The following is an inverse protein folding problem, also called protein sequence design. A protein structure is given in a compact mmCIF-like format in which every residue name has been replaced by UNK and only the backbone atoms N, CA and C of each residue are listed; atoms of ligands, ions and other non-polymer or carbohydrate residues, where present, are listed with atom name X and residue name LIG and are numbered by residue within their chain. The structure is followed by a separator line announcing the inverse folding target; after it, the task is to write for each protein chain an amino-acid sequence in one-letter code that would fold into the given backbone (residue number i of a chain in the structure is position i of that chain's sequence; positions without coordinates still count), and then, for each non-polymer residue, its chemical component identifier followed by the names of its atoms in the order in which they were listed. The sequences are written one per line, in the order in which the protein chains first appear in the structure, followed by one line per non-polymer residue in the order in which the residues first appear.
data_IF_101292797273
#
_entry.id   IF_101292797273
#
_cell.length_a   1.000
_cell.length_b   1.000
_cell.length_c   1.000
_cell.angle_alpha   90.00
_cell.angle_beta   90.00
_cell.angle_gamma   90.00
#
_symmetry.space_group_name_H-M   'P 1'
#
loop_
_entity.id
_entity.type
_entity.pdbx_description
1 polymer ?
#
# COMPACT_ATOMS: atom_id res chain seq x y z
N UNK A 1 -18.92 -4.11 -11.84
CA UNK A 1 -17.63 -4.81 -11.87
C UNK A 1 -17.67 -5.93 -11.21
N UNK A 2 -17.40 -7.41 -12.10
CA UNK A 2 -17.16 -9.12 -11.63
C UNK A 2 -15.75 -9.30 -10.88
N UNK A 3 -15.71 -9.91 -9.73
CA UNK A 3 -14.76 -9.76 -9.22
C UNK A 3 -14.23 -10.71 -9.83
N UNK A 4 -13.22 -10.80 -10.26
CA UNK A 4 -12.28 -12.28 -10.81
C UNK A 4 -11.63 -12.86 -9.87
N UNK A 5 -12.07 -13.89 -9.70
CA UNK A 5 -11.32 -14.88 -9.00
C UNK A 5 -9.52 -14.62 -9.24
N UNK A 6 -8.72 -14.33 -9.01
CA UNK A 6 -7.44 -14.38 -9.51
C UNK A 6 -6.82 -15.61 -8.70
N UNK A 7 -6.22 -16.80 -10.22
CA UNK A 7 -5.94 -17.76 -9.60
C UNK A 7 -4.30 -17.56 -9.41
N UNK A 8 -3.61 -17.86 -8.43
CA UNK A 8 -1.71 -17.55 -8.40
C UNK A 8 -1.44 -18.89 -8.86
N UNK A 9 -0.08 -18.43 -9.18
CA UNK A 9 0.51 -19.82 -9.35
C UNK A 9 1.40 -20.63 -8.12
N UNK A 10 1.97 -21.45 -8.88
CA UNK A 10 2.41 -22.59 -7.88
C UNK A 10 3.51 -22.19 -7.13
N UNK A 11 4.28 -20.82 -6.66
CA UNK A 11 4.98 -20.22 -6.04
C UNK A 11 4.87 -20.38 -4.77
N UNK A 12 6.05 -20.16 -3.94
CA UNK A 12 5.78 -19.57 -2.64
C UNK A 12 4.95 -18.22 -1.61
N UNK A 13 3.67 -18.53 -0.88
CA UNK A 13 3.66 -17.31 -0.43
C UNK A 13 3.95 -17.06 0.73
N UNK A 14 5.31 -16.19 0.72
CA UNK A 14 5.43 -15.22 2.01
C UNK A 14 4.10 -14.32 2.88
N UNK A 15 4.73 -14.06 3.85
CA UNK A 15 4.09 -13.17 4.79
C UNK A 15 4.86 -12.85 5.63
N UNK A 16 4.86 -11.39 5.32
CA UNK A 16 6.05 -10.63 5.81
C UNK A 16 5.80 -9.29 6.28
N UNK A 17 6.62 -9.40 8.23
CA UNK A 17 5.88 -8.42 9.49
C UNK A 17 7.07 -7.31 8.61
N UNK A 18 8.42 -6.95 9.29
CA UNK A 18 9.17 -6.19 8.92
C UNK A 18 9.45 -5.61 7.99
N UNK A 19 10.09 -5.02 7.74
CA UNK A 19 10.76 -4.29 5.89
C UNK A 19 11.77 -4.99 5.39
N UNK A 20 12.74 -5.69 6.62
CA UNK A 20 13.85 -6.48 6.39
C UNK A 20 13.64 -8.10 5.66
N UNK A 21 12.69 -8.32 6.01
CA UNK A 21 12.12 -9.83 5.55
C UNK A 21 11.79 -9.70 4.43
N UNK A 22 10.82 -8.45 3.92
CA UNK A 22 10.24 -8.23 2.44
C UNK A 22 11.58 -8.24 1.48
N UNK A 23 12.40 -7.61 2.17
CA UNK A 23 13.44 -7.05 1.43
C UNK A 23 15.03 -8.82 1.04
N UNK A 24 14.47 -9.43 2.80
CA UNK A 24 15.20 -11.06 2.12
C UNK A 24 14.42 -12.12 1.28
N UNK A 25 13.11 -11.95 1.11
CA UNK A 25 11.95 -12.75 0.35
C UNK A 25 12.47 -11.87 -0.88
N UNK A 26 12.34 -11.08 -1.25
CA UNK A 26 12.34 -10.27 -2.77
C UNK A 26 14.16 -10.51 -3.07
N UNK A 27 15.27 -10.89 -2.35
CA UNK A 27 16.62 -11.05 -2.62
C UNK A 27 16.61 -12.59 -2.81
N UNK A 28 15.81 -13.56 -1.91
CA UNK A 28 16.10 -14.91 -2.28
C UNK A 28 15.12 -15.31 -3.66
N UNK A 29 13.95 -14.31 -3.84
CA UNK A 29 13.10 -15.33 -4.94
C UNK A 29 13.80 -14.73 -6.47
N UNK A 30 13.65 -15.10 -7.56
CA UNK A 30 14.07 -15.12 -9.18
C UNK A 30 12.83 -14.42 -9.73
N UNK A 31 11.40 -14.63 -9.34
CA UNK A 31 10.60 -13.20 -9.29
C UNK A 31 9.86 -12.79 -8.15
N UNK A 32 8.80 -12.05 -7.97
CA UNK A 32 7.67 -11.61 -6.63
C UNK A 32 7.04 -10.87 -6.72
N UNK A 33 5.99 -10.92 -6.05
CA UNK A 33 4.69 -9.82 -6.76
C UNK A 33 4.19 -9.80 -4.74
N UNK A 34 3.98 -8.44 -4.92
CA UNK A 34 3.61 -7.95 -3.77
C UNK A 34 1.71 -7.88 -3.70
N UNK A 35 1.34 -8.75 -2.45
CA UNK A 35 0.15 -8.23 -2.87
C UNK A 35 -0.31 -7.73 -1.24
N UNK A 36 -1.30 -6.83 -1.17
CA UNK A 36 -1.95 -5.82 -0.56
C UNK A 36 -3.12 -6.68 0.03
N UNK A 37 -3.91 -5.78 0.56
CA UNK A 37 -5.29 -6.09 0.69
C UNK A 37 -5.92 -7.48 0.00
N UNK A 38 -5.79 -7.84 -0.85
CA UNK A 38 -6.24 -8.60 -1.55
C UNK A 38 -7.04 -8.42 -2.71
N UNK A 39 -7.54 -6.97 -2.23
CA UNK A 39 -9.19 -6.72 -2.83
C UNK A 39 -9.32 -6.11 -4.24
N UNK A 40 -8.03 -6.58 -5.25
CA UNK A 40 -7.87 -5.86 -6.71
C UNK A 40 -8.28 -7.10 -7.61
N UNK A 41 -9.17 -7.12 -8.46
CA UNK A 41 -9.66 -8.05 -9.63
C UNK A 41 -8.52 -7.82 -10.88
N UNK A 42 -7.24 -7.17 -10.54
CA UNK A 42 -6.52 -6.79 -11.65
C UNK A 42 -5.37 -7.86 -11.67
N UNK A 43 -4.97 -8.64 -12.79
CA UNK A 43 -3.98 -9.62 -13.22
C UNK A 43 -3.19 -9.55 -12.86
N UNK A 44 -2.59 -7.91 -12.75
CA UNK A 44 -1.13 -7.39 -12.26
C UNK A 44 -0.22 -8.68 -11.08
N UNK A 45 -1.22 -8.73 -10.11
CA UNK A 45 -0.48 -9.32 -9.09
C UNK A 45 -0.61 -11.08 -9.16
N UNK A 46 -0.62 -11.31 -10.78
CA UNK A 46 -0.69 -12.93 -10.89
C UNK A 46 0.98 -13.46 -11.39
N UNK A 47 1.52 -14.37 -10.78
CA UNK A 47 3.07 -14.76 -10.95
C UNK A 47 2.85 -15.89 -10.80
N UNK A 48 3.79 -16.79 -11.24
CA UNK A 48 4.40 -17.96 -11.45
C UNK A 48 5.48 -18.21 -10.49
N UNK A 49 6.33 -16.73 -10.10
CA UNK A 49 6.90 -16.54 -9.05
C UNK A 49 6.33 -16.72 -7.75
N UNK A 50 7.03 -15.90 -6.43
CA UNK A 50 6.45 -16.02 -5.53
C UNK A 50 5.78 -15.01 -5.13
N UNK A 51 4.51 -15.05 -4.14
CA UNK A 51 4.30 -14.21 -3.98
C UNK A 51 4.58 -13.35 -2.47
N UNK A 52 4.28 -12.52 -1.94
CA UNK A 52 4.40 -11.53 -0.75
C UNK A 52 3.35 -10.74 -0.25
N UNK A 53 2.89 -11.74 0.69
CA UNK A 53 1.79 -10.74 1.76
C UNK A 53 2.46 -9.62 2.30
N UNK A 54 2.34 -8.44 2.45
CA UNK A 54 2.32 -6.89 3.16
C UNK A 54 1.87 -6.34 3.93
N UNK A 55 0.95 -7.25 4.39
CA UNK A 55 -0.61 -7.32 5.16
C UNK A 55 -0.28 -7.01 6.50
N UNK A 56 0.82 -7.12 7.26
CA UNK A 56 1.83 -7.39 8.35
C UNK A 56 3.15 -5.65 8.73
N UNK A 57 2.74 -5.44 7.37
CA UNK A 57 3.55 -3.76 7.00
C UNK A 57 2.42 -2.65 7.32
N UNK A 58 2.18 -2.71 8.73
CA UNK A 58 1.33 -2.26 9.01
C UNK A 58 1.63 -0.43 10.18
N UNK A 59 3.00 0.16 10.11
CA UNK A 59 3.42 1.16 10.65
C UNK A 59 2.46 2.50 10.58
N UNK A 60 2.26 3.38 11.52
CA UNK A 60 1.87 5.00 10.97
C UNK A 60 3.30 5.24 11.26
N UNK A 61 3.96 5.69 10.43
CA UNK A 61 5.76 6.38 11.10
C UNK A 61 5.86 7.67 11.45
N UNK A 62 5.21 8.66 10.98
CA UNK A 62 4.49 9.82 11.08
C UNK A 62 3.34 10.45 11.61
N UNK A 63 3.18 11.47 11.71
CA UNK A 63 1.72 12.56 11.48
C UNK A 63 2.14 13.52 12.29
N UNK A 64 2.83 14.85 10.79
CA UNK A 64 2.78 16.35 11.01
C UNK A 64 1.66 17.26 11.05
N UNK A 65 0.68 17.40 11.70
CA UNK A 65 -0.14 18.78 11.57
C UNK A 65 0.42 19.76 11.61
N UNK A 66 1.51 20.27 11.58
CA UNK A 66 2.05 21.82 11.25
C UNK A 66 2.30 22.09 9.94
N UNK A 67 3.09 20.79 8.86
CA UNK A 67 2.95 20.28 7.85
C UNK A 67 2.10 19.95 6.62
N UNK A 68 0.77 19.72 7.63
CA UNK A 68 -0.12 18.82 7.03
C UNK A 68 0.13 17.53 6.46
N UNK A 69 0.56 16.91 6.82
CA UNK A 69 1.41 15.47 6.27
C UNK A 69 1.28 14.33 7.50
N UNK A 70 1.76 12.98 6.56
CA UNK A 70 1.64 12.38 7.42
C UNK A 70 2.81 11.05 6.30
N UNK A 71 3.32 9.64 7.05
CA UNK A 71 4.03 8.88 7.04
C UNK A 71 3.11 7.19 7.24
N UNK A 72 3.24 6.29 5.99
CA UNK A 72 2.41 5.46 6.62
C UNK A 72 3.13 4.33 6.03
N UNK A 73 3.24 3.07 6.36
CA UNK A 73 3.54 1.57 5.19
C UNK A 73 2.57 1.40 4.83
N UNK A 74 2.41 0.34 3.53
CA UNK A 74 1.51 0.81 2.34
C UNK A 74 0.28 -0.77 2.84
N UNK A 75 1.08 -1.65 3.54
CA UNK A 75 0.46 -2.77 4.21
C UNK A 75 -1.18 -2.43 4.98
N UNK A 76 -1.41 -1.29 5.77
CA UNK A 76 -1.93 -0.50 6.56
C UNK A 76 -3.63 -0.77 5.87
N UNK A 77 -4.78 -0.38 6.75
CA UNK A 77 -5.72 -0.30 5.76
C UNK A 77 -6.29 0.78 5.44
N UNK A 78 -6.76 1.33 4.18
CA UNK A 78 -7.18 3.08 4.29
C UNK A 78 -7.89 3.28 5.10
N UNK A 79 -9.15 2.54 5.57
CA UNK A 79 -9.79 3.20 6.75
C UNK A 79 -9.30 3.41 7.96
N UNK A 80 -8.43 2.57 8.18
CA UNK A 80 -7.63 2.81 9.93
C UNK A 80 -6.61 3.76 9.48
N UNK A 81 -6.05 3.96 8.56
CA UNK A 81 -5.20 5.19 8.14
C UNK A 81 -6.57 6.64 8.04
N UNK A 82 -7.10 6.71 7.38
CA UNK A 82 -8.07 7.58 7.19
C UNK A 82 -8.64 8.21 8.80
N UNK A 83 -8.77 7.13 9.43
CA UNK A 83 -9.67 7.26 10.96
C UNK A 83 -8.35 8.32 11.80
N UNK A 84 -7.05 7.53 11.57
CA UNK A 84 -6.19 7.80 12.90
C UNK A 84 -5.62 9.17 12.29
N UNK A 85 -5.97 9.32 11.12
CA UNK A 85 -5.43 10.93 10.56
C UNK A 85 -6.39 11.63 10.90
N UNK A 86 -8.11 11.53 11.22
CA UNK A 86 -8.77 12.44 11.57
C UNK A 86 -8.55 12.98 12.93
N UNK A 87 -8.31 11.79 13.70
CA UNK A 87 -7.74 12.04 15.20
C UNK A 87 -6.85 12.77 15.47
N UNK A 88 -6.25 12.98 14.42
CA UNK A 88 -4.85 14.42 14.34
C UNK A 88 -4.98 15.17 13.76
N UNK A 89 -6.10 15.21 13.75
CA UNK A 89 -6.62 16.89 12.92
C UNK A 89 -6.24 16.61 11.86
N UNK A 90 -5.70 15.55 10.91
CA UNK A 90 -5.83 15.64 9.47
C UNK A 90 -7.06 14.76 8.73
N UNK A 91 -7.28 15.59 7.14
CA UNK A 91 -8.01 14.49 6.68
C UNK A 91 -7.80 14.74 5.25
N UNK A 92 -7.78 13.92 4.23
CA UNK A 92 -7.50 13.91 2.61
C UNK A 92 -8.76 14.54 2.12
N UNK A 93 -7.88 15.71 1.09
CA UNK A 93 -8.97 16.12 0.07
C UNK A 93 -10.11 14.99 -0.62
N UNK A 94 -9.92 14.26 -0.92
CA UNK A 94 -10.56 12.93 -1.32
C UNK A 94 -10.36 11.98 -0.76
N UNK A 95 -12.16 11.49 -0.25
CA UNK A 95 -11.79 9.47 -0.32
C UNK A 95 -12.63 8.88 -0.43
N UNK A 96 -12.44 7.54 -0.43
CA UNK A 96 -13.09 6.60 -1.06
C UNK A 96 -14.45 6.14 -0.04
N UNK A 97 -15.13 5.59 -0.42
CA UNK A 97 -16.13 4.40 0.17
C UNK A 97 -15.48 2.94 0.27
N UNK A 98 -13.91 2.72 -0.14
CA UNK A 98 -13.47 1.03 0.31
C UNK A 98 -12.71 1.68 0.61
N UNK A 99 -13.00 1.25 2.13
CA UNK A 99 -12.19 1.64 3.81
C UNK A 99 -11.34 0.37 3.87
N UNK A 100 -11.91 -0.91 3.13
CA UNK A 100 -11.26 -1.91 3.33
C UNK A 100 -9.75 -3.03 2.70
N UNK A 101 -9.77 -1.70 1.78
CA UNK A 101 -8.14 -1.96 1.00
C UNK A 101 -6.88 -1.82 1.46
N UNK A 102 -6.07 -2.23 1.39
CA UNK A 102 -4.59 -1.84 1.83
C UNK A 102 -4.42 -0.42 1.15
N UNK A 103 -3.62 0.19 1.88
CA UNK A 103 -2.58 1.77 1.82
C UNK A 103 -2.80 1.72 0.61
N UNK A 104 -1.63 0.79 -0.15
CA UNK A 104 -0.90 0.53 -1.40
C UNK A 104 -2.11 0.23 -2.63
N UNK A 105 -3.23 -0.13 -1.95
CA UNK A 105 -4.41 -0.64 -3.04
C UNK A 105 -5.30 0.21 -3.27
N UNK A 106 -5.18 1.49 -2.33
CA UNK A 106 -6.03 2.59 -2.47
C UNK A 106 -4.96 3.63 -3.30
N UNK A 107 -3.87 3.95 -3.00
CA UNK A 107 -3.12 4.98 -3.36
C UNK A 107 -2.33 4.66 -4.54
N UNK A 108 -1.88 3.12 -5.44
CA UNK A 108 -1.57 2.78 -6.46
C UNK A 108 -2.50 2.27 -7.29
N UNK A 109 -3.72 1.55 -7.08
CA UNK A 109 -5.21 1.16 -7.41
C UNK A 109 -5.87 2.31 -8.13
N UNK A 110 -5.58 3.51 -8.25
CA UNK A 110 -6.36 4.20 -9.32
C UNK A 110 -7.89 4.50 -8.44
N UNK A 111 -7.70 4.75 -7.28
CA UNK A 111 -8.95 4.91 -6.22
C UNK A 111 -9.29 6.47 -6.24
N UNK A 112 -10.55 6.44 -6.48
CA UNK A 112 -10.98 7.82 -6.28
C UNK A 112 -12.36 8.08 -5.10
N UNK A 113 -12.58 9.08 -4.63
CA UNK A 113 -13.72 9.48 -4.53
C UNK A 113 -14.96 9.73 -5.13
N UNK A 114 -16.32 10.18 -5.09
CA UNK A 114 -17.17 10.29 -5.44
C UNK A 114 -17.15 11.38 -6.82
N UNK A 115 -16.12 12.68 -6.32
CA UNK A 115 -16.59 14.03 -6.71
C UNK A 115 -15.82 13.71 -8.39
N UNK A 116 -16.53 14.24 -9.30
CA UNK A 116 -16.39 14.09 -10.55
C UNK A 116 -14.83 15.15 -10.89
N UNK A 117 -14.90 15.47 -10.11
CA UNK A 117 -13.52 16.76 -10.31
C UNK A 117 -12.38 16.31 -9.33
N UNK A 118 -12.74 15.57 -8.55
CA UNK A 118 -11.60 15.33 -7.65
C UNK A 118 -10.77 14.34 -8.04
N UNK A 119 -9.87 14.36 -8.32
CA UNK A 119 -8.69 13.37 -8.87
C UNK A 119 -8.59 12.11 -8.06
N UNK A 120 -7.62 10.98 -8.66
CA UNK A 120 -7.58 9.80 -7.36
C UNK A 120 -6.67 10.03 -6.14
N UNK A 121 -7.13 9.45 -5.13
CA UNK A 121 -6.71 9.74 -3.86
C UNK A 121 -5.21 9.86 -3.96
N UNK A 122 -4.10 9.07 -4.99
CA UNK A 122 -3.14 9.39 -5.05
C UNK A 122 -2.09 10.42 -5.22
N UNK A 123 -3.67 11.67 -5.24
CA UNK A 123 -2.77 12.78 -5.49
C UNK A 123 -2.69 13.88 -4.48
N UNK A 124 -2.82 12.91 -3.22
CA UNK A 124 -2.23 12.75 -1.87
C UNK A 124 -0.69 12.80 -1.66
N UNK A 125 -0.16 11.96 -2.60
CA UNK A 125 1.22 11.58 -2.60
C UNK A 125 1.95 12.11 -2.71
N UNK A 126 3.30 12.25 -1.77
CA UNK A 126 4.39 12.88 -2.15
C UNK A 126 5.80 12.48 -2.32
N UNK A 127 5.53 11.80 -1.80
CA UNK A 127 7.41 10.45 -1.65
C UNK A 127 6.98 9.24 -1.54
N UNK A 128 7.90 8.66 -1.77
CA UNK A 128 7.15 6.51 -2.00
C UNK A 128 8.66 6.55 -1.96
N UNK A 129 8.76 4.84 -0.88
CA UNK A 129 9.96 4.20 -0.73
C UNK A 129 9.47 2.83 -1.34
N UNK A 130 10.89 2.68 -2.06
CA UNK A 130 10.30 1.18 -2.93
C UNK A 130 11.56 0.04 -1.98
N UNK A 131 11.27 -1.27 -1.69
CA UNK A 131 11.49 -2.19 -1.13
C UNK A 131 11.97 -2.46 -2.58
N UNK A 132 13.64 -2.63 -2.46
CA UNK A 132 14.80 -3.00 -3.43
C UNK A 132 15.64 -4.47 -2.74
N UNK A 133 15.30 -5.23 -3.65
CA UNK A 133 16.53 -6.63 -3.71
C UNK A 133 18.03 -6.61 -2.72
N UNK A 134 18.50 -5.11 -3.38
CA UNK A 134 19.70 -5.21 -2.68
C UNK A 134 19.02 -4.32 -1.38
N UNK A 135 19.89 -5.20 0.17
CA UNK A 135 19.71 -4.45 0.98
C UNK A 135 20.63 -3.16 1.38
N UNK A 136 21.32 -2.80 0.81
CA UNK A 136 22.33 -1.35 0.29
C UNK A 136 21.48 -0.51 0.33
N UNK A 137 20.03 -0.53 -0.39
CA UNK A 137 19.35 1.39 -0.70
C UNK A 137 17.93 1.21 0.04
N UNK A 138 18.43 2.13 1.25
CA UNK A 138 17.58 2.60 1.56
C UNK A 138 17.30 4.01 1.61
N UNK A 139 16.01 4.36 1.13
CA UNK A 139 14.95 5.39 1.40
C UNK A 139 13.46 5.13 1.42
N UNK A 140 13.23 5.76 2.79
CA UNK A 140 11.90 5.64 3.39
C UNK A 140 10.85 6.23 3.21
N UNK A 141 9.64 6.01 3.44
CA UNK A 141 8.02 6.66 3.76
C UNK A 141 7.58 7.09 2.27
N UNK A 142 6.32 6.44 2.62
CA UNK A 142 5.07 7.05 1.72
C UNK A 142 4.72 8.71 2.57
N UNK A 143 4.55 9.61 1.97
CA UNK A 143 4.79 10.76 2.26
C UNK A 143 3.42 11.04 2.03
N UNK A 144 2.25 11.44 2.25
CA UNK A 144 0.95 12.44 1.71
C UNK A 144 0.89 13.65 2.11
N UNK A 145 0.51 14.68 1.19
CA UNK A 145 0.22 15.90 2.49
C UNK A 145 -1.35 15.68 2.16
N UNK A 146 -1.72 16.56 3.29
CA UNK A 146 -3.24 16.27 3.84
C UNK A 146 -4.22 17.35 3.78
#
# INVERSE_FOLDING_TARGET
MKAAHLVFGSGLRHRTGPIRELQQTAAAAATVRAVGGGDSGDSTVVTVGDLVLIDRLRAVLAIDPLQMSGCVDTGNRYGELTSQWYRGGLALENLSSMTHMSVAGAFFGGVHGPGNRDGSVSHAVTSVAVAHRSLAAQKRELRCNL
#
